data_IF_163548632749
#
_entry.id   IF_163548632749
#
_cell.length_a   1.000
_cell.length_b   1.000
_cell.length_c   1.000
_cell.angle_alpha   90.00
_cell.angle_beta   90.00
_cell.angle_gamma   90.00
#
_symmetry.space_group_name_H-M   'P 1'
#
loop_
_entity.id
_entity.type
_entity.pdbx_description
1 polymer ?
#
# COMPACT_ATOMS: atom_id res chain seq x y z
N UNK A 1 -17.36 59.41 8.24
CA UNK A 1 -16.54 58.91 8.48
C UNK A 1 -16.48 57.85 8.23
N UNK A 2 -16.65 57.12 8.25
CA UNK A 2 -16.56 56.44 8.42
C UNK A 2 -16.14 55.67 8.33
N UNK A 3 -16.37 55.01 8.06
CA UNK A 3 -16.42 54.22 8.28
C UNK A 3 -15.60 53.05 7.83
N UNK A 4 -15.94 52.77 7.67
CA UNK A 4 -15.24 51.73 7.54
C UNK A 4 -14.85 50.43 7.18
N UNK A 5 -15.10 50.68 7.84
CA UNK A 5 -14.33 49.10 7.64
C UNK A 5 -14.89 48.10 7.67
N UNK A 6 -14.34 47.55 7.24
CA UNK A 6 -14.12 46.75 7.12
C UNK A 6 -13.86 45.32 6.82
N UNK A 7 -13.88 45.01 7.41
CA UNK A 7 -13.99 43.95 6.52
C UNK A 7 -13.64 42.93 7.07
N UNK A 8 -13.49 42.54 7.37
CA UNK A 8 -12.73 41.51 7.54
C UNK A 8 -12.54 40.44 6.87
N UNK A 9 -12.48 40.07 6.94
CA UNK A 9 -12.64 38.88 6.49
C UNK A 9 -12.42 37.43 6.67
N UNK A 10 -11.94 37.40 6.49
CA UNK A 10 -11.64 36.46 6.67
C UNK A 10 -11.44 34.91 6.54
N UNK A 11 -11.21 35.06 6.21
CA UNK A 11 -11.24 34.04 6.06
C UNK A 11 -10.22 32.80 6.37
N UNK A 12 -10.70 32.05 5.97
CA UNK A 12 -10.35 30.98 6.13
C UNK A 12 -10.24 29.69 5.67
N UNK A 13 -9.95 29.38 6.03
CA UNK A 13 -9.87 28.63 5.60
C UNK A 13 -9.60 27.57 5.65
N UNK A 14 -9.41 26.61 5.34
CA UNK A 14 -9.27 26.12 5.04
C UNK A 14 -8.84 24.98 5.23
N UNK A 15 -8.53 24.48 5.20
CA UNK A 15 -7.68 23.88 5.54
C UNK A 15 -7.75 22.40 5.25
N UNK A 16 -7.62 22.25 5.03
CA UNK A 16 -7.51 21.24 4.50
C UNK A 16 -6.91 20.12 4.97
N UNK A 17 -7.01 19.80 5.48
CA UNK A 17 -6.56 18.96 5.32
C UNK A 17 -6.62 17.96 4.89
N UNK A 18 -5.91 17.33 4.29
CA UNK A 18 -5.73 16.54 4.16
C UNK A 18 -6.01 15.42 4.50
N UNK A 19 -5.31 15.11 4.48
CA UNK A 19 -5.82 14.22 4.73
C UNK A 19 -4.92 13.09 4.76
N UNK A 20 -5.29 12.56 5.39
CA UNK A 20 -4.21 11.64 5.56
C UNK A 20 -5.08 10.69 5.16
N UNK A 21 -4.48 9.69 4.62
CA UNK A 21 -5.14 8.98 3.86
C UNK A 21 -5.20 7.85 4.42
N UNK A 22 -6.16 7.34 3.71
CA UNK A 22 -6.71 6.15 4.24
C UNK A 22 -5.62 5.08 3.61
N UNK A 23 -4.53 4.94 3.40
CA UNK A 23 -3.90 3.77 2.94
C UNK A 23 -3.98 2.64 4.58
N UNK A 24 -4.25 3.34 5.21
CA UNK A 24 -4.45 2.20 6.78
C UNK A 24 -5.28 1.32 6.12
N UNK A 25 -6.11 1.54 5.63
CA UNK A 25 -7.34 0.16 5.32
C UNK A 25 -7.34 -0.35 4.05
N UNK A 26 -6.17 0.22 3.41
CA UNK A 26 -5.95 -0.55 1.70
C UNK A 26 -5.35 -1.13 1.49
N UNK A 27 -5.16 -1.73 0.64
CA UNK A 27 -3.82 -3.04 0.41
C UNK A 27 -2.59 -2.39 -0.20
N UNK A 28 -2.61 -1.07 -0.47
CA UNK A 28 -2.02 -0.68 -1.36
C UNK A 28 -0.66 -0.39 0.38
N UNK A 29 0.87 -0.58 -0.57
CA UNK A 29 1.95 -0.46 0.77
C UNK A 29 2.97 -1.15 -0.09
N UNK A 30 3.65 -1.64 0.86
CA UNK A 30 5.42 -2.54 0.81
C UNK A 30 4.28 -3.28 2.40
N UNK A 31 4.68 -4.64 1.48
CA UNK A 31 4.37 -6.02 2.26
C UNK A 31 5.81 -6.66 2.11
N UNK A 32 6.00 -7.43 3.07
CA UNK A 32 7.50 -8.17 3.71
C UNK A 32 7.29 -9.41 4.32
N UNK A 33 7.99 -10.69 3.81
CA UNK A 33 7.45 -11.83 4.55
C UNK A 33 8.33 -11.60 5.04
N UNK A 34 8.32 -13.00 6.34
CA UNK A 34 9.21 -13.49 7.24
C UNK A 34 10.96 -14.01 6.45
N UNK A 35 10.74 -14.45 5.51
CA UNK A 35 11.59 -14.82 4.85
C UNK A 35 12.69 -13.93 3.66
N UNK A 36 12.25 -12.40 3.60
CA UNK A 36 12.64 -11.46 3.65
C UNK A 36 12.53 -10.96 2.14
N UNK A 37 11.28 -12.07 1.14
CA UNK A 37 10.95 -11.29 0.38
C UNK A 37 9.98 -10.48 0.26
N UNK A 38 9.86 -9.03 -0.63
CA UNK A 38 8.69 -8.49 -0.40
C UNK A 38 8.16 -7.58 -1.54
N UNK A 39 6.87 -7.02 -1.86
CA UNK A 39 6.42 -6.69 -2.80
C UNK A 39 5.31 -5.12 -2.34
N UNK A 40 5.00 -4.99 -3.20
CA UNK A 40 4.62 -3.58 -3.29
C UNK A 40 3.52 -3.30 -4.21
N UNK A 41 2.43 -2.59 -3.77
CA UNK A 41 1.28 -2.24 -4.43
C UNK A 41 0.88 -0.96 -4.37
N UNK A 42 0.83 0.01 -5.09
CA UNK A 42 -0.06 1.37 -5.58
C UNK A 42 -1.08 1.38 -7.04
N UNK A 43 -2.33 1.01 -5.71
CA UNK A 43 -3.36 0.90 -6.87
C UNK A 43 -3.17 -0.48 -8.04
N UNK A 44 -3.44 -0.68 -9.49
CA UNK A 44 -3.16 -1.16 -9.84
C UNK A 44 -1.63 -2.01 -9.98
N UNK A 45 -0.55 -1.10 -9.95
CA UNK A 45 0.53 -1.14 -9.99
C UNK A 45 1.14 -1.80 -9.00
N UNK A 46 1.91 -2.84 -9.37
CA UNK A 46 2.23 -4.24 -8.74
C UNK A 46 4.16 -4.14 -8.61
N UNK A 47 4.42 -4.10 -7.88
CA UNK A 47 6.26 -4.63 -8.11
C UNK A 47 6.64 -6.19 -7.16
N UNK A 48 6.43 -7.02 -7.90
CA UNK A 48 6.45 -7.95 -7.50
C UNK A 48 7.43 -8.59 -6.74
N UNK A 49 7.78 -9.95 -5.76
CA UNK A 49 8.79 -10.44 -5.50
C UNK A 49 10.13 -10.50 -5.94
N UNK A 50 9.60 -10.70 -7.07
CA UNK A 50 10.60 -10.79 -8.00
C UNK A 50 11.76 -9.26 -8.99
N UNK A 51 11.08 -8.49 -8.20
CA UNK A 51 11.11 -7.24 -8.75
C UNK A 51 10.72 -6.52 -9.97
N UNK A 52 9.62 -7.34 -10.36
CA UNK A 52 9.21 -6.92 -11.61
C UNK A 52 8.29 -5.55 -11.52
N UNK A 53 7.58 -4.90 -12.64
CA UNK A 53 6.65 -4.17 -11.99
C UNK A 53 5.51 -4.22 -13.04
N UNK A 54 4.22 -4.78 -12.74
CA UNK A 54 3.45 -5.30 -13.59
C UNK A 54 2.08 -4.31 -13.37
N UNK A 55 0.85 -4.52 -13.84
CA UNK A 55 -0.33 -4.29 -13.01
C UNK A 55 -0.71 -5.50 -12.71
N UNK A 56 -1.67 -5.54 -12.30
CA UNK A 56 -2.68 -6.51 -11.40
C UNK A 56 -3.94 -6.17 -11.56
N UNK A 57 -4.93 -7.07 -10.75
CA UNK A 57 -6.52 -6.59 -10.66
C UNK A 57 -6.46 -6.07 -9.00
N UNK A 58 -6.77 -4.79 -8.68
CA UNK A 58 -6.98 -3.90 -7.68
C UNK A 58 -8.33 -3.58 -7.10
N UNK A 59 -8.25 -4.01 -5.85
CA UNK A 59 -9.65 -3.00 -5.26
C UNK A 59 -9.15 -2.68 -3.86
N UNK A 60 -9.72 -2.34 -3.04
CA UNK A 60 -8.98 -1.47 -1.90
C UNK A 60 -8.92 -2.44 -1.11
N UNK A 61 -9.62 -3.80 -0.87
CA UNK A 61 -9.06 -4.75 0.04
C UNK A 61 -8.58 -6.19 -0.78
N UNK A 62 -8.06 -6.03 -1.99
CA UNK A 62 -8.04 -7.76 -2.82
C UNK A 62 -6.96 -7.05 -3.99
N UNK A 63 -6.28 -7.91 -4.69
CA UNK A 63 -5.67 -7.47 -5.40
C UNK A 63 -5.07 -9.44 -6.24
N UNK A 64 -5.20 -9.15 -7.29
CA UNK A 64 -4.49 -10.18 -8.40
C UNK A 64 -3.97 -10.40 -8.90
N UNK A 65 -2.84 -11.32 -9.13
CA UNK A 65 -1.74 -11.03 -10.54
C UNK A 65 -1.30 -12.34 -10.63
N UNK A 66 -1.03 -12.28 -12.05
CA UNK A 66 -0.56 -13.54 -13.05
C UNK A 66 1.11 -13.76 -12.65
N UNK A 67 1.74 -14.82 -12.05
CA UNK A 67 3.05 -14.53 -11.01
C UNK A 67 4.07 -14.96 -13.03
N UNK A 68 4.84 -13.91 -13.12
CA UNK A 68 5.81 -13.10 -14.28
C UNK A 68 6.63 -14.40 -14.18
N UNK A 69 7.05 -15.15 -15.55
CA UNK A 69 8.57 -15.13 -15.14
C UNK A 69 9.43 -14.71 -15.59
N UNK A 70 10.34 -15.29 -15.09
CA UNK A 70 10.48 -16.96 -14.31
C UNK A 70 10.30 -16.90 -12.95
N UNK A 71 9.74 -16.45 -12.17
CA UNK A 71 8.87 -16.14 -10.61
C UNK A 71 8.46 -17.41 -10.40
N UNK A 72 8.94 -17.95 -9.29
CA UNK A 72 8.45 -18.94 -8.77
C UNK A 72 7.09 -19.48 -8.53
N UNK A 73 5.95 -20.20 -9.30
CA UNK A 73 4.73 -20.01 -9.29
C UNK A 73 4.24 -19.42 -10.96
N UNK A 74 5.35 -18.96 -11.89
CA UNK A 74 4.78 -18.46 -13.04
C UNK A 74 3.64 -18.95 -13.87
N UNK A 75 2.67 -17.93 -14.27
CA UNK A 75 1.72 -18.72 -14.78
C UNK A 75 0.43 -18.60 -13.97
N UNK A 76 0.65 -18.79 -12.83
CA UNK A 76 -0.45 -19.39 -11.75
C UNK A 76 -0.83 -17.98 -11.00
N UNK A 77 -2.34 -17.36 -10.87
CA UNK A 77 -2.48 -16.22 -9.71
C UNK A 77 -2.45 -15.84 -8.55
N UNK A 78 -2.07 -15.38 -8.00
CA UNK A 78 -1.65 -14.94 -6.34
C UNK A 78 -3.11 -14.34 -6.22
N UNK A 79 -3.21 -14.46 -4.76
CA UNK A 79 -4.94 -13.96 -4.97
C UNK A 79 -4.15 -12.88 -3.17
N UNK A 80 -4.90 -11.90 -3.16
CA UNK A 80 -3.93 -11.41 -1.69
C UNK A 80 -5.56 -11.05 -0.99
N UNK A 81 -5.39 -10.76 0.21
CA UNK A 81 -6.37 -10.75 0.61
C UNK A 81 -6.11 -9.35 2.37
N UNK A 82 -6.64 -8.16 2.20
CA UNK A 82 -6.24 -7.53 2.94
C UNK A 82 -7.25 -8.22 4.46
N UNK A 83 -6.57 -8.71 5.78
CA UNK A 83 -7.06 -9.11 6.41
C UNK A 83 -7.40 -7.88 7.84
N UNK A 84 -6.28 -6.95 7.71
CA UNK A 84 -6.69 -5.78 8.83
C UNK A 84 -5.21 -4.58 8.12
N UNK A 85 -5.30 -3.45 8.62
CA UNK A 85 -4.55 -2.53 8.05
C UNK A 85 -2.86 -2.93 7.98
N UNK A 86 -2.22 -4.23 8.81
CA UNK A 86 -0.89 -4.26 8.86
C UNK A 86 -1.03 -5.38 8.04
N UNK A 87 -1.89 -6.69 7.85
CA UNK A 87 -2.06 -7.89 7.43
C UNK A 87 -2.51 -8.36 6.03
N UNK A 88 -1.49 -9.19 5.36
CA UNK A 88 -2.50 -9.51 3.75
C UNK A 88 -1.80 -11.10 4.04
N UNK A 89 -2.82 -11.56 3.47
CA UNK A 89 -2.84 -13.12 3.02
C UNK A 89 -2.57 -13.36 1.47
N UNK A 90 -2.07 -14.42 0.95
CA UNK A 90 -1.59 -14.18 -0.52
C UNK A 90 -1.99 -15.97 -1.07
N UNK A 91 -2.56 -16.09 -1.36
CA UNK A 91 -2.90 -17.73 -1.99
C UNK A 91 -2.21 -17.74 -3.42
N UNK A 92 -1.31 -19.05 -3.95
CA UNK A 92 -1.54 -19.42 -5.00
C UNK A 92 -2.32 -20.13 -5.70
N UNK A 93 -2.55 -20.08 -6.84
CA UNK A 93 -3.45 -20.49 -8.01
C UNK A 93 -4.76 -20.71 -7.41
N UNK A 94 -5.28 -20.78 -6.35
CA UNK A 94 -6.93 -20.98 -5.56
C UNK A 94 -6.76 -19.87 -5.10
N UNK A 95 -7.77 -19.17 -4.82
CA UNK A 95 -8.38 -18.21 -4.27
C UNK A 95 -8.62 -18.53 -2.92
N UNK A 96 -9.21 -20.17 -2.63
CA UNK A 96 -9.53 -20.55 -1.37
C UNK A 96 -8.36 -21.73 -1.10
N UNK A 97 -6.92 -21.51 -2.10
CA UNK A 97 -6.14 -22.79 -1.23
C UNK A 97 -5.78 -22.53 0.01
N UNK A 98 -5.29 -23.67 0.95
CA UNK A 98 -5.22 -23.88 1.86
C UNK A 98 -3.89 -23.18 1.96
N UNK A 99 -3.34 -22.90 2.96
CA UNK A 99 -2.25 -22.72 4.08
C UNK A 99 -1.38 -21.47 3.23
N UNK A 100 -2.65 -20.11 3.57
CA UNK A 100 -1.96 -18.81 2.82
C UNK A 100 -0.86 -18.49 3.25
N UNK A 101 0.18 -17.40 2.48
CA UNK A 101 1.40 -16.98 3.14
C UNK A 101 0.43 -15.60 4.50
N UNK A 102 1.83 -15.46 4.70
CA UNK A 102 0.94 -14.02 5.73
C UNK A 102 2.09 -12.90 5.68
N UNK A 103 1.67 -11.98 5.47
CA UNK A 103 2.42 -10.78 4.99
C UNK A 103 2.40 -9.27 6.08
N UNK A 104 3.28 -9.06 6.30
CA UNK A 104 3.14 -7.74 7.61
C UNK A 104 3.84 -6.84 6.52
N UNK A 105 2.75 -5.34 6.64
CA UNK A 105 3.71 -3.95 6.41
C UNK A 105 5.17 -3.88 6.66
N UNK A 106 6.00 -3.73 5.29
CA UNK A 106 7.42 -3.63 5.86
C UNK A 106 7.57 -2.33 6.91
N UNK A 107 8.52 -2.49 7.67
CA UNK A 107 8.99 -1.55 8.19
C UNK A 107 10.15 -0.09 7.14
N UNK A 108 9.76 0.74 8.15
CA UNK A 108 10.71 2.15 6.98
C UNK A 108 12.05 1.80 7.08
N UNK A 109 12.58 1.71 5.56
CA UNK A 109 13.95 1.45 5.70
C UNK A 109 15.16 2.03 6.34
N UNK A 110 16.00 1.22 6.73
CA UNK A 110 17.13 1.90 7.67
C UNK A 110 17.37 3.88 7.11
N UNK A 111 17.07 3.82 5.67
CA UNK A 111 17.79 5.14 4.90
C UNK A 111 16.56 6.04 4.81
N UNK A 112 15.69 5.66 5.14
CA UNK A 112 14.40 6.56 5.56
C UNK A 112 14.87 7.25 6.79
N UNK A 113 15.42 5.98 7.68
CA UNK A 113 15.34 6.30 9.45
C UNK A 113 16.49 7.77 9.64
N UNK A 114 17.23 7.42 8.81
CA UNK A 114 18.74 8.34 8.46
C UNK A 114 18.27 9.74 7.88
N UNK A 115 17.33 9.77 7.79
CA UNK A 115 16.79 10.91 6.73
C UNK A 115 16.28 11.82 8.36
N UNK A 116 16.10 10.95 9.10
CA UNK A 116 15.20 11.93 10.36
C UNK A 116 16.10 12.99 11.18
N UNK A 117 16.01 14.04 11.50
CA UNK A 117 16.60 14.82 12.42
C UNK A 117 16.98 14.30 13.38
N UNK A 118 17.78 14.29 13.80
CA UNK A 118 18.66 13.87 15.38
C UNK A 118 17.72 14.69 16.35
N UNK A 119 17.53 14.21 17.65
CA UNK A 119 16.58 14.45 18.17
C UNK A 119 17.18 15.29 19.33
#
# INVERSE_FOLDING_TARGET
MFGARIGLTATVLGLTLMAGPALADAIDGDWCHKDGRRFSIRGPQLVTPGGKKMEGNYSRHWFSYVVPTPEPGSGQTVYMRLLNENTVQTRLGDENAANPETWIRCSPSISALRLLPAA
#
